data_IF_950500816421
#
_entry.id   IF_950500816421
#
_cell.length_a   1.000
_cell.length_b   1.000
_cell.length_c   1.000
_cell.angle_alpha   90.00
_cell.angle_beta   90.00
_cell.angle_gamma   90.00
#
_symmetry.space_group_name_H-M   'P 1'
#
loop_
_entity.id
_entity.type
_entity.pdbx_description
1 polymer ?
#
# COMPACT_ATOMS: atom_id res chain seq x y z
N UNK A 1 27.23 -19.35 13.88
CA UNK A 1 26.63 -19.53 12.08
C UNK A 1 26.19 -18.01 11.85
N UNK A 2 26.90 -17.37 11.03
CA UNK A 2 26.41 -15.73 10.70
C UNK A 2 24.86 -16.19 9.65
N UNK A 3 24.15 -15.44 9.98
CA UNK A 3 23.15 -15.47 8.77
C UNK A 3 23.43 -14.74 7.59
N UNK A 4 23.10 -15.26 6.21
CA UNK A 4 23.72 -14.64 4.87
C UNK A 4 22.38 -13.78 5.09
N UNK A 5 22.76 -12.86 4.89
CA UNK A 5 21.52 -11.66 4.35
C UNK A 5 21.03 -11.66 2.86
N UNK A 6 19.27 -12.33 2.69
CA UNK A 6 18.78 -12.30 1.40
C UNK A 6 19.49 -11.18 0.43
N UNK A 7 19.73 -11.73 -0.63
CA UNK A 7 20.25 -10.36 -1.80
C UNK A 7 19.27 -9.65 -2.04
N UNK A 8 18.22 -10.06 -1.62
CA UNK A 8 16.37 -8.91 -1.58
C UNK A 8 16.89 -8.07 -0.11
N UNK A 9 17.08 -8.69 0.83
CA UNK A 9 17.14 -7.66 1.93
C UNK A 9 18.31 -6.77 1.78
N UNK A 10 19.58 -6.98 1.06
CA UNK A 10 20.64 -6.36 0.51
C UNK A 10 20.08 -5.00 -0.60
N UNK A 11 19.07 -5.42 -2.07
CA UNK A 11 18.59 -4.21 -2.32
C UNK A 11 16.96 -3.49 -1.85
N UNK A 12 16.65 -4.11 -1.19
CA UNK A 12 15.53 -3.28 -0.34
C UNK A 12 16.33 -2.79 0.86
N UNK A 13 17.76 -2.73 1.26
CA UNK A 13 18.47 -1.60 1.68
C UNK A 13 19.37 -1.06 0.99
N UNK A 14 19.44 -1.34 -0.03
CA UNK A 14 20.35 -0.30 -1.10
C UNK A 14 19.45 0.50 -1.85
N UNK A 15 18.08 0.73 -1.63
CA UNK A 15 16.94 1.54 -2.46
C UNK A 15 16.56 2.36 -1.03
N UNK A 16 16.24 1.67 0.10
CA UNK A 16 16.19 2.42 1.10
C UNK A 16 17.49 2.97 1.41
N UNK A 17 18.39 2.62 1.38
CA UNK A 17 20.04 3.77 1.68
C UNK A 17 20.39 5.00 0.34
N UNK A 18 19.89 4.23 -0.49
CA UNK A 18 19.37 5.33 -1.81
C UNK A 18 18.58 6.79 -1.53
N UNK A 19 17.35 6.18 -1.08
CA UNK A 19 16.25 7.18 -0.78
C UNK A 19 17.00 7.85 0.10
N UNK A 20 17.23 7.24 1.61
CA UNK A 20 17.98 7.80 2.91
C UNK A 20 19.36 8.94 2.52
N UNK A 21 19.89 8.40 1.40
CA UNK A 21 21.04 8.99 0.98
C UNK A 21 20.80 10.21 0.22
N UNK A 22 19.44 10.37 -0.38
CA UNK A 22 18.99 11.81 -1.28
C UNK A 22 18.36 12.57 -0.07
N UNK A 23 17.96 12.01 0.75
CA UNK A 23 17.10 13.08 1.86
C UNK A 23 18.57 13.89 2.55
N UNK A 24 19.67 12.58 3.27
CA UNK A 24 21.02 13.03 3.58
C UNK A 24 21.36 14.60 2.96
N UNK A 25 21.38 14.35 1.53
CA UNK A 25 22.03 15.81 0.54
C UNK A 25 20.65 16.95 0.88
N UNK A 26 19.81 16.40 0.88
CA UNK A 26 18.98 17.87 1.41
C UNK A 26 18.67 18.30 2.48
N UNK A 27 19.10 17.46 3.34
CA UNK A 27 19.23 17.95 4.83
C UNK A 27 20.30 18.52 5.00
N UNK A 28 21.77 18.18 4.71
CA UNK A 28 22.97 18.75 4.26
C UNK A 28 22.72 20.24 3.86
N UNK A 29 22.12 20.22 2.87
CA UNK A 29 22.23 21.74 2.46
C UNK A 29 21.65 22.58 2.83
N UNK A 30 20.59 22.31 3.85
CA UNK A 30 19.76 22.80 5.02
C UNK A 30 20.58 23.56 6.50
N UNK A 31 21.20 22.34 6.62
CA UNK A 31 22.23 22.45 7.65
C UNK A 31 24.04 22.97 7.14
N UNK A 32 24.03 23.38 6.14
CA UNK A 32 24.99 23.62 5.78
C UNK A 32 25.52 25.39 5.58
N UNK A 33 24.23 25.91 5.84
CA UNK A 33 24.00 27.12 5.21
C UNK A 33 23.43 28.12 6.64
N UNK A 34 24.09 27.79 7.79
CA UNK A 34 24.33 28.71 8.95
C UNK A 34 22.69 29.66 9.60
N UNK A 35 22.49 29.33 10.37
CA UNK A 35 21.65 30.18 11.42
C UNK A 35 20.50 31.76 10.29
N UNK A 36 20.82 31.52 9.28
CA UNK A 36 19.61 32.12 8.48
C UNK A 36 18.77 31.17 7.43
N UNK A 37 18.30 30.59 7.81
CA UNK A 37 17.16 29.62 6.97
C UNK A 37 15.81 30.31 7.60
N UNK A 38 15.53 31.18 7.03
CA UNK A 38 14.62 31.75 7.07
C UNK A 38 13.02 30.90 6.33
N UNK A 39 11.88 31.10 6.93
CA UNK A 39 10.74 30.48 6.42
C UNK A 39 11.09 29.93 4.95
N UNK A 40 11.43 30.79 3.86
CA UNK A 40 11.67 30.09 2.87
C UNK A 40 13.01 29.05 2.64
N UNK A 41 13.70 28.55 3.55
CA UNK A 41 14.20 27.62 3.39
C UNK A 41 13.99 26.17 3.98
N UNK A 42 12.98 26.29 4.88
CA UNK A 42 11.73 25.53 5.57
C UNK A 42 11.10 25.23 4.71
N UNK A 43 10.70 25.88 3.89
CA UNK A 43 9.02 25.71 2.89
C UNK A 43 9.89 25.15 1.70
N UNK A 44 11.71 25.10 1.24
CA UNK A 44 12.22 24.43 0.21
C UNK A 44 12.56 22.85 0.89
N UNK A 45 12.89 22.80 1.93
CA UNK A 45 13.29 21.37 2.42
C UNK A 45 11.74 20.49 2.51
N UNK A 46 10.67 21.21 2.68
CA UNK A 46 9.25 20.35 2.78
C UNK A 46 9.05 20.22 1.50
N UNK A 47 8.90 21.31 0.53
CA UNK A 47 8.51 21.07 -1.03
C UNK A 47 9.84 19.70 -1.27
N UNK A 48 10.74 19.53 -1.23
CA UNK A 48 12.03 18.60 -1.67
C UNK A 48 11.63 17.59 -0.98
N UNK A 49 10.49 17.60 0.32
CA UNK A 49 10.71 15.94 0.77
C UNK A 49 8.88 15.63 0.05
N UNK A 50 8.19 16.48 -0.36
CA UNK A 50 7.32 16.28 -0.97
C UNK A 50 7.81 15.32 -2.47
N UNK A 51 8.13 16.07 -2.71
CA UNK A 51 8.82 16.06 -4.85
C UNK A 51 9.59 14.57 -4.30
N UNK A 52 10.53 14.09 -3.22
CA UNK A 52 11.12 12.84 -3.00
C UNK A 52 9.92 11.57 -2.70
N UNK A 53 8.58 11.96 -1.77
CA UNK A 53 8.15 11.33 -1.12
C UNK A 53 6.54 11.03 -2.06
N UNK A 54 6.38 12.22 -2.50
CA UNK A 54 4.58 12.12 -2.77
C UNK A 54 4.43 12.30 -4.75
N UNK A 55 5.70 12.22 -5.41
CA UNK A 55 6.07 11.85 -6.57
C UNK A 55 6.10 10.82 -7.09
N UNK A 56 4.88 10.44 -8.08
CA UNK A 56 4.99 9.44 -8.98
C UNK A 56 6.69 8.77 -9.12
N UNK A 57 6.77 7.48 -8.72
CA UNK A 57 8.03 6.74 -8.83
C UNK A 57 7.36 5.80 -10.40
N UNK A 58 8.23 6.31 -11.08
CA UNK A 58 8.29 5.55 -12.61
C UNK A 58 8.98 4.21 -11.81
N UNK A 59 8.14 2.97 -12.49
CA UNK A 59 9.27 1.46 -12.31
C UNK A 59 10.15 1.76 -12.33
N UNK A 60 11.23 0.98 -11.19
CA UNK A 60 12.29 0.88 -11.58
C UNK A 60 12.92 -0.25 -12.44
N UNK A 61 13.73 -0.33 -13.44
CA UNK A 61 13.46 -1.58 -14.52
C UNK A 61 14.91 -2.28 -13.91
N UNK A 62 15.34 -1.82 -13.25
CA UNK A 62 16.42 -2.66 -12.31
C UNK A 62 16.06 -3.74 -11.72
N UNK A 63 14.59 -3.67 -11.30
CA UNK A 63 13.42 -5.27 -10.58
C UNK A 63 13.50 -5.75 -11.92
N UNK A 64 13.43 -5.46 -12.90
CA UNK A 64 13.53 -7.00 -13.88
C UNK A 64 14.34 -7.55 -13.91
N UNK A 65 15.59 -7.59 -13.13
CA UNK A 65 17.18 -7.93 -13.15
C UNK A 65 16.57 -8.84 -12.01
N UNK A 66 15.41 -8.58 -10.66
CA UNK A 66 15.64 -9.70 -9.23
C UNK A 66 15.09 -11.33 -9.75
N UNK A 67 16.13 -12.25 -9.42
CA UNK A 67 15.97 -13.33 -9.04
C UNK A 67 14.57 -13.87 -8.99
N UNK A 68 14.34 -14.72 -9.72
CA UNK A 68 12.83 -15.61 -9.92
C UNK A 68 12.47 -16.44 -8.90
N UNK A 69 12.68 -16.18 -7.49
CA UNK A 69 12.14 -17.01 -6.64
C UNK A 69 11.64 -15.45 -5.92
N UNK A 70 12.04 -14.14 -5.80
CA UNK A 70 11.14 -13.18 -5.38
C UNK A 70 9.75 -13.05 -5.55
N UNK A 71 8.84 -12.60 -4.55
CA UNK A 71 7.42 -13.23 -4.20
C UNK A 71 6.90 -12.27 -5.66
N UNK A 72 7.12 -10.96 -5.90
CA UNK A 72 7.01 -9.70 -6.97
C UNK A 72 7.20 -10.56 -8.50
N UNK A 73 8.13 -11.33 -8.43
CA UNK A 73 8.36 -11.82 -9.55
C UNK A 73 8.36 -13.19 -9.83
N UNK A 74 7.25 -13.62 -9.14
CA UNK A 74 6.65 -14.62 -8.95
C UNK A 74 5.08 -14.54 -9.60
N UNK A 75 4.52 -13.31 -8.87
CA UNK A 75 3.43 -12.90 -9.13
C UNK A 75 3.13 -12.21 -10.61
N UNK A 76 4.36 -11.77 -11.03
CA UNK A 76 4.42 -10.92 -12.35
C UNK A 76 4.70 -12.28 -13.31
N UNK A 77 5.48 -13.64 -12.90
CA UNK A 77 5.21 -14.87 -13.68
C UNK A 77 4.24 -14.80 -14.43
N UNK A 78 3.31 -15.13 -13.10
CA UNK A 78 1.93 -16.17 -12.76
C UNK A 78 1.04 -15.10 -13.97
N UNK A 79 0.81 -13.64 -13.53
CA UNK A 79 0.05 -13.35 -14.33
C UNK A 79 0.07 -13.05 -15.36
N UNK A 80 1.48 -13.26 -15.97
CA UNK A 80 1.97 -13.02 -17.86
C UNK A 80 1.55 -14.94 -18.26
N UNK A 81 1.23 -15.43 -17.26
CA UNK A 81 0.99 -16.61 -17.92
C UNK A 81 -0.22 -16.89 -18.19
N UNK A 82 -1.38 -16.01 -17.84
CA UNK A 82 -2.77 -15.59 -17.96
C UNK A 82 -3.23 -14.99 -19.67
N UNK A 83 -3.47 -15.52 -20.31
CA UNK A 83 -3.81 -14.37 -21.85
C UNK A 83 -4.79 -14.57 -21.79
N UNK A 84 -5.69 -14.97 -21.10
CA UNK A 84 -7.17 -14.19 -20.80
C UNK A 84 -7.37 -13.07 -19.73
N UNK A 85 -6.34 -12.34 -19.02
CA UNK A 85 -6.40 -11.13 -18.46
C UNK A 85 -6.53 -10.07 -19.23
N UNK A 86 -7.43 -9.40 -18.75
CA UNK A 86 -8.23 -8.35 -19.27
C UNK A 86 -7.30 -7.02 -18.23
N UNK A 87 -6.83 -6.05 -19.28
CA UNK A 87 -6.62 -4.20 -19.25
C UNK A 87 -7.85 -3.88 -19.27
N UNK A 88 -8.68 -3.18 -17.54
CA UNK A 88 -9.59 -2.51 -17.58
C UNK A 88 -9.18 -1.07 -17.40
N UNK A 89 -10.04 -0.40 -17.90
CA UNK A 89 -9.84 1.11 -17.46
C UNK A 89 -11.06 1.89 -16.92
N UNK A 90 -11.14 3.25 -16.14
CA UNK A 90 -12.06 3.63 -15.37
C UNK A 90 -11.38 5.18 -15.43
N UNK A 91 -12.77 6.08 -15.54
CA UNK A 91 -12.84 7.74 -15.59
C UNK A 91 -12.66 7.80 -14.04
N UNK A 92 -11.70 8.58 -13.40
CA UNK A 92 -12.21 8.94 -12.40
C UNK A 92 -12.76 10.31 -11.92
N UNK A 93 -13.60 10.97 -10.96
CA UNK A 93 -14.39 12.10 -11.12
C UNK A 93 -13.37 13.13 -11.56
N UNK A 94 -12.22 13.05 -11.09
CA UNK A 94 -10.89 14.33 -11.39
C UNK A 94 -10.58 14.26 -12.63
N UNK A 95 -10.88 13.13 -13.67
CA UNK A 95 -10.47 12.99 -14.45
C UNK A 95 -9.61 12.24 -15.06
N UNK A 96 -8.91 11.48 -14.18
CA UNK A 96 -7.34 10.61 -14.09
C UNK A 96 -8.01 9.15 -15.02
N UNK A 97 -7.83 8.77 -16.21
CA UNK A 97 -7.94 7.58 -16.76
C UNK A 97 -6.94 6.47 -15.32
N UNK A 98 -7.16 5.43 -14.80
CA UNK A 98 -6.78 4.63 -14.02
C UNK A 98 -6.58 3.15 -14.58
N UNK A 99 -6.26 2.04 -14.07
CA UNK A 99 -5.92 0.53 -14.64
C UNK A 99 -5.96 0.37 -13.85
N UNK A 100 -6.40 -1.39 -14.14
CA UNK A 100 -6.69 -2.69 -13.05
C UNK A 100 -6.05 -3.90 -14.71
N UNK A 101 -5.42 -4.66 -13.97
CA UNK A 101 -5.56 -6.17 -14.32
C UNK A 101 -6.60 -7.08 -13.89
N UNK A 102 -7.62 -7.38 -14.58
CA UNK A 102 -8.63 -8.00 -14.56
C UNK A 102 -7.79 -9.80 -14.91
N UNK A 103 -8.27 -10.54 -14.12
CA UNK A 103 -8.10 -11.83 -14.30
C UNK A 103 -9.17 -13.38 -13.94
N UNK A 104 -10.31 -13.33 -14.80
CA UNK A 104 -11.38 -14.20 -14.50
C UNK A 104 -11.00 -15.44 -13.69
N UNK A 105 -12.34 -16.31 -12.53
CA UNK A 105 -11.77 -17.15 -11.99
C UNK A 105 -11.50 -18.24 -13.32
N UNK A 106 -11.05 -19.51 -12.60
CA UNK A 106 -11.02 -20.61 -13.33
C UNK A 106 -11.95 -21.46 -13.74
N UNK A 107 -13.56 -21.62 -12.58
CA UNK A 107 -14.48 -22.03 -12.90
C UNK A 107 -15.34 -21.51 -13.26
N UNK A 108 -16.32 -22.14 -14.22
CA UNK A 108 -17.00 -21.80 -15.82
C UNK A 108 -18.04 -20.80 -15.03
N UNK A 109 -19.08 -19.90 -15.50
CA UNK A 109 -19.84 -19.72 -15.37
C UNK A 109 -20.93 -19.50 -14.42
N UNK A 110 -20.51 -18.34 -12.98
CA UNK A 110 -20.87 -18.41 -11.45
C UNK A 110 -20.98 -18.49 -10.68
N UNK A 111 -19.15 -18.52 -10.49
CA UNK A 111 -18.91 -17.92 -9.28
C UNK A 111 -18.53 -16.24 -9.27
N UNK A 112 -19.76 -15.64 -7.99
CA UNK A 112 -19.77 -14.63 -7.87
C UNK A 112 -18.74 -13.78 -6.84
N UNK A 113 -17.33 -14.61 -6.75
CA UNK A 113 -16.42 -14.15 -5.79
C UNK A 113 -15.18 -13.40 -6.41
N UNK A 114 -14.51 -12.25 -5.86
CA UNK A 114 -13.95 -11.55 -6.44
C UNK A 114 -13.01 -11.19 -5.17
N UNK A 115 -11.68 -10.74 -5.31
CA UNK A 115 -10.38 -10.54 -4.86
C UNK A 115 -10.06 -8.92 -5.29
N UNK A 116 -9.89 -7.76 -4.59
CA UNK A 116 -9.26 -6.94 -5.55
C UNK A 116 -7.71 -6.96 -4.81
N UNK A 117 -6.88 -7.12 -5.03
CA UNK A 117 -5.40 -6.98 -4.14
C UNK A 117 -4.83 -5.74 -4.81
N UNK A 118 -4.30 -5.27 -3.84
CA UNK A 118 -4.27 -3.36 -3.72
C UNK A 118 -2.23 -3.34 -3.72
N UNK A 119 -1.62 -2.87 -4.10
CA UNK A 119 -0.17 -3.06 -4.21
C UNK A 119 0.46 -1.78 -3.26
N UNK A 120 1.45 -1.84 -2.94
CA UNK A 120 1.99 -0.69 -1.98
C UNK A 120 2.88 0.45 -2.92
N UNK A 121 3.39 1.24 -1.89
CA UNK A 121 4.49 2.30 -2.13
C UNK A 121 5.06 1.93 -3.37
N UNK A 122 5.28 2.77 -4.58
CA UNK A 122 5.99 2.80 -5.23
C UNK A 122 6.30 0.82 -6.28
N UNK A 123 5.47 0.24 -5.85
CA UNK A 123 4.79 -0.97 -6.75
C UNK A 123 3.61 -0.62 -8.33
N UNK A 124 3.24 -1.79 -8.31
CA UNK A 124 2.29 -1.66 -9.77
C UNK A 124 1.48 -3.17 -9.13
N UNK A 125 0.34 -3.38 -9.90
CA UNK A 125 -0.33 -4.31 -10.33
C UNK A 125 0.48 -5.62 -10.30
N UNK A 126 1.28 -5.80 -10.70
CA UNK A 126 2.23 -6.90 -10.47
C UNK A 126 2.70 -7.58 -9.71
N UNK A 127 2.98 -6.47 -8.29
CA UNK A 127 3.60 -6.83 -7.36
C UNK A 127 2.76 -7.68 -5.81
N UNK A 128 1.39 -7.59 -6.37
CA UNK A 128 0.50 -8.28 -5.46
C UNK A 128 0.09 -9.26 -6.11
N UNK A 129 0.45 -10.04 -7.55
CA UNK A 129 0.34 -11.08 -7.99
C UNK A 129 0.32 -12.13 -7.11
N UNK A 130 1.08 -12.62 -6.24
CA UNK A 130 1.43 -13.72 -5.50
C UNK A 130 0.13 -14.01 -4.57
N UNK A 131 -0.76 -12.69 -4.14
CA UNK A 131 -1.37 -12.87 -3.72
C UNK A 131 -2.66 -13.20 -4.19
N UNK A 132 -3.10 -12.65 -5.64
CA UNK A 132 -4.06 -12.35 -6.60
C UNK A 132 -4.28 -14.18 -6.82
N UNK A 133 -2.96 -14.53 -7.33
CA UNK A 133 -2.69 -16.14 -6.97
C UNK A 133 -3.53 -16.95 -6.43
N UNK A 134 -3.21 -17.50 -5.14
CA UNK A 134 -3.85 -17.63 -4.11
C UNK A 134 -5.72 -17.19 -4.26
N UNK A 135 -5.95 -16.40 -4.34
CA UNK A 135 -7.83 -15.98 -4.49
C UNK A 135 -8.17 -16.89 -5.37
N UNK A 136 -7.06 -16.55 -6.71
CA UNK A 136 -8.09 -17.39 -7.96
C UNK A 136 -7.86 -18.65 -8.33
N UNK A 137 -6.22 -19.32 -7.78
CA UNK A 137 -6.28 -20.52 -7.95
C UNK A 137 -6.71 -21.71 -6.99
N UNK A 138 -6.64 -21.45 -5.52
CA UNK A 138 -6.99 -21.96 -4.81
C UNK A 138 -8.53 -21.66 -3.91
N UNK A 139 -8.58 -20.48 -4.02
CA UNK A 139 -10.40 -20.43 -3.70
C UNK A 139 -11.27 -20.81 -5.12
N UNK A 140 -11.05 -20.36 -6.74
CA UNK A 140 -11.65 -20.31 -7.60
C UNK A 140 -12.15 -18.98 -7.89
N UNK A 141 -11.79 -17.80 -7.10
CA UNK A 141 -12.27 -16.24 -7.55
C UNK A 141 -11.89 -15.41 -8.64
N UNK A 142 -12.86 -14.44 -8.86
CA UNK A 142 -12.20 -13.35 -9.99
C UNK A 142 -11.29 -12.76 -9.29
N UNK A 143 -9.93 -12.53 -9.84
CA UNK A 143 -9.57 -11.33 -9.10
C UNK A 143 -9.14 -10.16 -10.15
N UNK A 144 -9.52 -8.64 -9.28
CA UNK A 144 -8.85 -7.49 -9.87
C UNK A 144 -7.29 -7.29 -8.79
N UNK A 145 -7.07 -6.28 -9.74
CA UNK A 145 -5.75 -5.70 -9.36
C UNK A 145 -4.90 -4.34 -10.05
N UNK A 146 -5.93 -3.39 -9.29
CA UNK A 146 -5.36 -2.25 -9.64
C UNK A 146 -3.93 -1.41 -9.68
N UNK A 147 -3.86 -0.65 -10.81
CA UNK A 147 -2.62 0.29 -10.69
C UNK A 147 -3.08 0.91 -9.85
N UNK A 148 -2.87 1.24 -8.60
CA UNK A 148 -3.09 2.84 -7.78
C UNK A 148 -2.20 4.10 -8.83
N UNK A 149 -3.49 5.71 -8.44
CA UNK A 149 -3.06 6.40 -8.87
C UNK A 149 -1.54 6.80 -8.87
N UNK A 150 -0.98 7.06 -10.67
CA UNK A 150 0.32 7.76 -10.18
C UNK A 150 1.28 6.41 -10.12
N UNK A 151 0.50 5.05 -10.67
CA UNK A 151 1.44 3.94 -10.74
C UNK A 151 1.45 3.23 -11.94
N UNK A 152 1.90 2.46 -12.40
CA UNK A 152 1.80 1.36 -13.58
C UNK A 152 1.12 1.93 -14.77
N UNK A 153 -0.13 1.82 -14.89
CA UNK A 153 -0.81 2.09 -16.26
C UNK A 153 -1.67 3.35 -15.98
N UNK A 154 -1.75 3.49 -14.22
CA UNK A 154 -2.82 4.42 -14.19
C UNK A 154 -2.37 5.88 -14.32
N UNK A 155 -2.96 6.85 -14.63
CA UNK A 155 -2.61 8.32 -14.50
C UNK A 155 -2.40 9.07 -13.11
N UNK A 156 -1.91 10.26 -13.22
CA UNK A 156 -1.80 10.81 -11.92
C UNK A 156 -0.07 11.41 -11.58
N UNK A 157 0.25 12.62 -10.78
CA UNK A 157 0.57 13.61 -10.74
C UNK A 157 1.60 13.36 -9.58
N UNK A 158 0.83 12.83 -8.66
CA UNK A 158 1.33 12.26 -7.38
C UNK A 158 0.71 11.49 -6.37
N UNK A 159 1.06 10.51 -5.20
CA UNK A 159 1.02 9.57 -4.68
C UNK A 159 0.13 10.25 -3.25
N UNK A 160 -0.94 9.62 -3.73
CA UNK A 160 -1.83 9.84 -2.63
C UNK A 160 -2.01 9.02 -1.03
N UNK A 161 -1.10 8.49 -0.86
CA UNK A 161 -0.75 7.28 0.30
C UNK A 161 -2.19 6.59 0.84
N UNK A 162 -3.35 6.71 -0.25
CA UNK A 162 -4.63 5.86 0.06
C UNK A 162 -5.56 6.99 0.07
N UNK A 163 -5.31 8.04 0.32
CA UNK A 163 -6.54 9.15 0.46
C UNK A 163 -7.57 9.47 -0.76
N UNK A 164 -6.91 9.60 -2.27
CA UNK A 164 -7.45 9.66 -3.16
C UNK A 164 -8.15 8.06 -3.57
N UNK A 165 -6.75 7.22 -3.57
CA UNK A 165 -7.10 6.10 -4.30
C UNK A 165 -7.88 5.11 -3.76
N UNK A 166 -8.38 5.50 -2.40
CA UNK A 166 -9.75 4.57 -1.76
C UNK A 166 -11.02 5.07 -2.54
N UNK A 167 -10.96 6.44 -3.24
CA UNK A 167 -12.25 6.70 -3.96
C UNK A 167 -12.15 5.94 -5.41
N UNK A 168 -10.83 5.41 -6.02
CA UNK A 168 -10.62 4.64 -7.19
C UNK A 168 -10.97 3.07 -6.80
N UNK A 169 -10.47 2.83 -5.42
CA UNK A 169 -11.15 1.09 -5.41
C UNK A 169 -12.90 1.03 -5.22
N UNK A 170 -13.28 2.11 -4.55
CA UNK A 170 -14.55 2.12 -4.75
C UNK A 170 -15.39 2.45 -6.14
N UNK A 171 -14.58 3.21 -7.41
CA UNK A 171 -15.06 3.03 -8.49
C UNK A 171 -14.80 1.43 -9.45
N UNK A 172 -13.81 0.48 -8.91
CA UNK A 172 -13.37 -0.56 -9.26
C UNK A 172 -14.58 -1.25 -8.41
N UNK A 173 -14.88 -1.36 -7.16
CA UNK A 173 -16.31 -2.07 -6.91
C UNK A 173 -17.10 -2.11 -7.57
N UNK A 174 -17.49 -0.52 -8.18
CA UNK A 174 -19.16 -0.19 -8.64
C UNK A 174 -19.04 -1.05 -10.13
N UNK A 175 -17.58 -0.90 -10.71
CA UNK A 175 -17.32 -1.41 -11.72
C UNK A 175 -17.70 -3.29 -12.02
N UNK A 176 -17.59 -3.41 -10.82
CA UNK A 176 -17.32 -5.32 -10.90
C UNK A 176 -19.01 -5.17 -10.68
N UNK A 177 -20.13 -4.76 -9.93
CA UNK A 177 -21.20 -4.90 -9.47
C UNK A 177 -21.97 -4.31 -10.27
N UNK A 178 -21.61 -3.43 -11.27
CA UNK A 178 -22.08 -3.09 -12.66
C UNK A 178 -22.28 -4.83 -14.03
N UNK A 179 -20.92 -4.98 -13.85
CA UNK A 179 -20.86 -6.76 -14.37
C UNK A 179 -21.73 -7.79 -13.65
N UNK A 180 -21.84 -7.92 -12.55
CA UNK A 180 -21.83 -8.72 -11.54
C UNK A 180 -22.65 -8.35 -10.49
N UNK A 181 -23.87 -8.15 -10.51
CA UNK A 181 -24.37 -7.68 -9.24
C UNK A 181 -24.51 -8.35 -7.91
N UNK A 182 -24.30 -9.93 -8.35
CA UNK A 182 -24.00 -10.73 -6.92
C UNK A 182 -22.76 -11.27 -6.44
N UNK A 183 -21.92 -9.66 -6.57
CA UNK A 183 -20.63 -9.92 -6.71
C UNK A 183 -20.68 -9.85 -5.49
N UNK A 184 -20.03 -10.72 -4.61
CA UNK A 184 -18.86 -11.12 -3.40
C UNK A 184 -17.40 -10.30 -3.21
N UNK A 185 -16.82 -9.05 -2.69
CA UNK A 185 -15.97 -8.54 -2.76
C UNK A 185 -15.02 -8.69 -1.63
N UNK A 186 -13.96 -9.23 -1.62
CA UNK A 186 -12.81 -9.24 -0.77
C UNK A 186 -12.08 -8.14 -1.31
N UNK A 187 -11.71 -7.41 -0.42
CA UNK A 187 -10.70 -6.74 -0.68
C UNK A 187 -9.03 -6.89 0.49
N UNK A 188 -8.01 -6.88 -0.44
CA UNK A 188 -6.79 -7.20 0.07
C UNK A 188 -5.63 -6.35 -0.45
N UNK A 189 -5.08 -5.32 0.52
CA UNK A 189 -3.72 -4.76 0.31
C UNK A 189 -2.95 -4.82 1.07
N UNK A 190 -1.62 -4.85 0.79
CA UNK A 190 -0.35 -4.65 1.26
C UNK A 190 0.38 -3.21 1.49
N UNK A 191 0.74 -2.95 2.90
CA UNK A 191 1.44 -1.74 2.88
C UNK A 191 1.08 -0.57 2.50
N UNK A 192 1.15 0.76 1.53
CA UNK A 192 -0.27 1.39 1.48
C UNK A 192 -1.30 0.76 0.41
N UNK A 193 -1.06 0.08 0.13
CA UNK A 193 -2.57 -0.75 -0.24
C UNK A 193 -3.29 -1.15 1.15
N UNK A 194 -2.26 -1.65 2.03
CA UNK A 194 -3.54 -1.65 2.96
C UNK A 194 -3.99 -0.86 3.90
N UNK A 195 -3.17 0.27 3.84
CA UNK A 195 -3.90 2.01 4.18
C UNK A 195 -4.85 2.37 3.09
N UNK A 196 -4.87 2.06 1.91
CA UNK A 196 -6.00 2.50 1.07
C UNK A 196 -7.67 1.21 1.14
N UNK A 197 -7.19 0.17 1.37
CA UNK A 197 -8.38 -0.78 1.55
C UNK A 197 -9.25 -0.45 3.01
N UNK A 198 -8.57 -0.19 4.40
CA UNK A 198 -8.74 0.56 5.27
C UNK A 198 -9.54 1.71 5.46
N UNK A 199 -8.89 2.31 4.27
CA UNK A 199 -9.60 3.75 4.06
C UNK A 199 -11.11 3.79 3.20
N UNK A 200 -10.40 2.74 2.33
CA UNK A 200 -11.79 2.57 1.60
C UNK A 200 -13.41 2.13 2.44
N UNK A 201 -12.92 0.69 3.21
CA UNK A 201 -13.95 0.37 4.51
C UNK A 201 -14.32 1.50 5.06
N UNK A 202 -13.93 2.33 5.40
CA UNK A 202 -14.46 4.01 6.42
C UNK A 202 -15.51 4.44 5.32
N UNK A 203 -15.41 4.09 4.15
CA UNK A 203 -16.89 4.94 3.30
C UNK A 203 -18.02 3.88 3.59
N UNK A 204 -18.55 4.61 2.76
CA UNK A 204 -20.26 3.63 2.36
C UNK A 204 -20.25 3.00 1.40
N UNK A 205 -20.06 1.66 1.78
CA UNK A 205 -19.78 0.40 0.78
C UNK A 205 -21.21 -0.28 0.96
N UNK A 206 -21.43 -1.20 -0.42
CA UNK A 206 -22.28 -1.57 -0.68
C UNK A 206 -22.21 -3.14 0.30
N UNK A 207 -23.08 -3.88 0.31
CA UNK A 207 -23.13 -5.09 1.12
C UNK A 207 -22.49 -5.95 0.78
N UNK A 208 -22.15 -5.94 -0.35
CA UNK A 208 -21.46 -7.17 -1.39
C UNK A 208 -19.99 -7.11 -0.91
N UNK A 209 -19.35 -6.02 -0.66
CA UNK A 209 -17.89 -5.91 0.59
C UNK A 209 -18.09 -6.85 1.53
N UNK A 210 -17.19 -7.69 1.60
CA UNK A 210 -17.78 -9.04 2.46
C UNK A 210 -16.46 -9.10 3.65
N UNK A 211 -15.25 -8.57 3.52
CA UNK A 211 -13.87 -8.96 3.86
C UNK A 211 -13.08 -7.75 3.73
N UNK A 212 -12.32 -7.39 4.63
CA UNK A 212 -10.58 -6.67 4.49
C UNK A 212 -9.73 -7.16 4.79
N UNK A 213 -8.81 -7.78 4.06
CA UNK A 213 -7.55 -7.69 4.74
C UNK A 213 -6.32 -6.94 4.97
N UNK A 214 -5.58 -6.50 5.57
CA UNK A 214 -4.79 -5.42 5.61
C UNK A 214 -3.47 -6.02 6.08
N UNK A 215 -2.49 -6.03 5.32
CA UNK A 215 -0.96 -6.42 5.78
C UNK A 215 0.42 -5.26 5.55
N UNK A 216 0.28 -5.12 7.10
CA UNK A 216 1.45 -4.42 6.84
C UNK A 216 1.15 -2.77 6.84
N UNK A 217 -0.46 -2.28 6.75
CA UNK A 217 -0.50 -1.04 6.85
C UNK A 217 0.09 0.23 8.00
N UNK A 218 -0.19 1.24 7.81
CA UNK A 218 0.33 2.35 8.72
C UNK A 218 -0.72 2.74 9.01
N UNK A 219 -0.90 3.49 10.25
CA UNK A 219 -1.88 4.35 11.15
C UNK A 219 -2.47 5.59 10.81
N UNK A 220 -1.51 6.66 10.16
CA UNK A 220 -1.79 7.67 9.41
C UNK A 220 -0.33 7.97 8.95
N UNK A 221 -0.72 8.50 7.40
CA UNK A 221 0.61 8.96 6.73
C UNK A 221 1.35 10.13 7.15
N UNK A 222 1.39 10.80 8.18
CA UNK A 222 1.62 11.33 8.54
C UNK A 222 2.33 10.80 9.77
N UNK A 223 2.36 9.60 10.89
CA UNK A 223 2.40 9.27 11.88
C UNK A 223 3.75 8.14 10.93
N UNK A 224 3.77 7.62 9.80
CA UNK A 224 4.72 6.99 9.03
C UNK A 224 5.84 7.97 8.73
N UNK A 225 5.73 9.00 8.05
CA UNK A 225 6.50 9.93 7.57
C UNK A 225 6.95 10.51 8.59
N UNK A 226 6.67 10.89 10.19
CA UNK A 226 7.12 10.78 11.59
C UNK A 226 8.05 9.94 11.88
N UNK A 227 7.81 8.38 12.10
CA UNK A 227 8.84 7.50 12.03
C UNK A 227 9.67 7.41 11.30
N UNK A 228 9.48 7.32 9.62
CA UNK A 228 10.73 7.61 8.93
C UNK A 228 11.75 8.74 9.25
N UNK A 229 10.90 9.73 9.48
CA UNK A 229 12.29 11.03 10.06
C UNK A 229 13.25 10.88 10.87
N UNK A 230 12.45 10.38 12.34
CA UNK A 230 13.50 10.11 13.47
C UNK A 230 14.14 8.63 13.38
N UNK A 231 14.22 8.05 12.59
CA UNK A 231 15.32 6.34 12.31
C UNK A 231 16.19 7.20 11.09
N UNK A 232 16.10 8.61 10.39
CA UNK A 232 17.07 8.47 9.48
C UNK A 232 18.31 8.45 11.14
N UNK A 233 19.65 7.98 10.40
CA UNK A 233 20.84 7.55 10.86
C UNK A 233 21.32 8.92 11.07
N UNK A 234 21.12 10.58 10.34
CA UNK A 234 21.11 11.64 10.27
C UNK A 234 19.76 12.57 10.73
N UNK A 235 19.68 12.63 12.09
CA UNK A 235 18.83 13.61 12.23
C UNK A 235 19.01 14.58 11.68
N UNK A 236 17.72 15.21 10.88
CA UNK A 236 18.09 17.09 10.95
C UNK A 236 18.24 17.64 11.79
N UNK A 237 18.58 18.71 11.89
CA UNK A 237 18.78 20.01 13.15
C UNK A 237 17.03 20.91 13.14
N UNK A 238 16.18 20.09 12.50
CA UNK A 238 14.74 20.55 12.36
C UNK A 238 13.50 19.55 12.96
N UNK A 239 13.20 19.73 13.98
CA UNK A 239 12.25 18.88 15.03
C UNK A 239 11.15 18.30 13.41
N UNK A 240 10.66 17.26 13.57
CA UNK A 240 9.36 16.59 12.35
C UNK A 240 8.11 17.46 12.76
N UNK A 241 7.85 17.90 14.02
CA UNK A 241 6.95 18.64 14.27
C UNK A 241 6.74 19.86 13.77
N UNK A 242 7.98 20.82 13.11
CA UNK A 242 8.25 21.77 11.96
C UNK A 242 7.90 21.67 11.09
N UNK A 243 8.47 20.33 10.40
CA UNK A 243 8.63 19.80 8.54
C UNK A 243 6.82 19.46 8.59
N UNK A 244 6.45 18.45 9.48
CA UNK A 244 4.89 18.08 8.69
C UNK A 244 4.30 19.26 8.74
N UNK A 245 3.83 19.90 9.48
CA UNK A 245 3.02 21.37 9.27
C UNK A 245 3.25 21.42 7.25
N UNK A 246 4.58 21.97 7.51
CA UNK A 246 5.25 22.65 6.09
C UNK A 246 4.64 21.60 5.17
N UNK A 247 5.01 20.58 5.30
CA UNK A 247 4.60 19.43 4.05
C UNK A 247 3.24 19.10 3.44
N UNK A 248 2.31 18.72 4.71
CA UNK A 248 0.67 19.12 4.46
C UNK A 248 0.05 20.67 4.07
N UNK A 249 1.09 21.81 3.94
CA UNK A 249 0.67 22.64 2.97
C UNK A 249 1.02 22.95 1.90
N UNK A 250 2.35 22.34 1.90
CA UNK A 250 3.11 22.18 0.32
C UNK A 250 1.74 20.66 -0.38
N UNK A 251 2.00 19.80 0.41
CA UNK A 251 0.79 18.48 -0.34
C UNK A 251 -0.71 19.38 -0.90
N UNK A 252 -1.45 20.51 0.05
CA UNK A 252 -2.37 20.94 -0.24
C UNK A 252 -2.30 21.94 -1.28
N UNK A 253 -1.30 21.95 -1.52
CA UNK A 253 -1.21 23.27 -2.82
C UNK A 253 -0.67 22.77 -4.34
N UNK A 254 0.72 21.36 -4.02
CA UNK A 254 0.28 20.56 -5.06
C UNK A 254 -0.30 19.33 -5.51
N UNK A 255 -0.80 18.81 -4.28
CA UNK A 255 -1.52 17.94 -4.61
C UNK A 255 -3.29 17.66 -4.21
N UNK A 256 -3.41 18.82 -3.92
CA UNK A 256 -4.72 19.58 -3.93
C UNK A 256 -4.77 18.55 -2.75
N UNK A 257 -4.73 18.33 -1.46
CA UNK A 257 -5.10 17.54 -0.32
C UNK A 257 -4.44 17.94 0.55
N UNK A 258 -5.06 17.81 2.10
CA UNK A 258 -4.09 17.51 3.38
C UNK A 258 -4.13 16.25 3.48
N UNK A 259 -2.75 16.19 3.45
CA UNK A 259 -1.76 14.39 3.55
C UNK A 259 -2.06 14.22 5.15
N UNK A 260 -2.65 14.82 5.94
CA UNK A 260 -3.45 14.47 7.29
C UNK A 260 -4.66 13.66 7.09
N UNK A 261 -5.15 13.48 6.09
CA UNK A 261 -6.72 12.99 5.57
C UNK A 261 -6.25 11.57 5.10
N UNK A 262 -5.08 11.39 4.80
CA UNK A 262 -4.90 10.24 4.49
C UNK A 262 -4.32 9.04 5.97
N UNK A 263 -5.64 8.87 6.41
CA UNK A 263 -6.24 8.42 7.74
C UNK A 263 -6.39 7.27 8.04
N UNK A 264 -5.36 5.88 7.50
CA UNK A 264 -6.42 4.62 7.97
C UNK A 264 -7.29 4.27 9.54
N UNK A 265 -6.60 4.44 10.56
CA UNK A 265 -6.98 4.87 11.90
C UNK A 265 -8.31 5.59 11.94
N UNK A 266 -8.48 6.69 10.99
CA UNK A 266 -9.82 7.15 11.13
C UNK A 266 -11.00 6.65 10.77
N UNK A 267 -10.39 6.00 9.28
CA UNK A 267 -11.44 5.19 8.93
C UNK A 267 -11.68 3.94 9.28
N UNK A 268 -10.76 2.96 10.04
CA UNK A 268 -11.18 1.77 10.96
C UNK A 268 -12.10 1.80 11.73
N UNK A 269 -12.31 3.33 12.37
CA UNK A 269 -13.10 3.74 12.95
C UNK A 269 -14.62 3.72 12.99
N UNK A 270 -15.04 3.91 11.88
CA UNK A 270 -16.34 4.18 11.01
C UNK A 270 -16.63 2.40 10.08
N UNK A 271 -15.87 2.22 9.79
CA UNK A 271 -15.77 0.90 8.99
C UNK A 271 -16.85 -0.40 9.78
N UNK A 272 -17.53 -0.86 9.03
CA UNK A 272 -18.23 -2.07 9.39
C UNK A 272 -18.13 -3.30 8.72
N UNK A 273 -17.07 -2.89 7.92
CA UNK A 273 -16.75 -4.58 7.08
C UNK A 273 -15.82 -5.38 7.76
N UNK A 274 -15.66 -6.35 8.19
CA UNK A 274 -15.20 -6.78 8.80
C UNK A 274 -13.29 -7.27 8.36
N UNK A 275 -12.64 -6.99 9.09
CA UNK A 275 -11.20 -6.74 8.72
C UNK A 275 -10.43 -7.62 9.61
N UNK A 276 -9.37 -8.42 8.71
CA UNK A 276 -8.21 -9.41 8.95
C UNK A 276 -6.57 -8.17 9.26
N UNK A 277 -6.63 -7.90 10.35
CA UNK A 277 -5.22 -7.52 10.24
C UNK A 277 -3.88 -7.96 10.53
N UNK A 278 -2.73 -7.88 9.16
CA UNK A 278 -1.59 -8.39 9.23
C UNK A 278 -0.34 -7.97 9.35
N UNK A 279 0.97 -8.04 10.44
CA UNK A 279 1.96 -7.78 10.27
C UNK A 279 2.65 -8.31 10.44
N UNK A 280 4.54 -8.46 10.54
CA UNK A 280 5.38 -9.02 10.67
C UNK A 280 5.91 -7.87 11.87
N UNK A 281 6.13 -8.87 12.75
CA UNK A 281 7.10 -8.50 14.10
C UNK A 281 8.39 -7.83 13.75
N UNK A 282 9.04 -8.04 13.04
CA UNK A 282 10.24 -7.68 12.46
C UNK A 282 10.42 -6.58 11.59
N UNK A 283 9.14 -5.76 11.22
CA UNK A 283 8.80 -4.46 10.29
C UNK A 283 9.39 -3.06 11.09
N UNK A 284 10.89 -2.59 10.11
CA UNK A 284 11.36 -1.89 10.87
C UNK A 284 10.92 -0.33 9.75
N UNK A 285 10.31 -0.80 9.00
CA UNK A 285 9.87 0.32 7.98
C UNK A 285 8.39 0.47 8.41
N UNK A 286 7.58 -0.02 8.99
CA UNK A 286 6.08 0.42 9.38
C UNK A 286 5.99 -0.31 10.62
N UNK A 287 6.46 0.12 11.92
CA UNK A 287 6.43 -0.15 13.17
C UNK A 287 5.42 -1.00 13.35
N UNK A 288 4.89 -2.54 13.84
CA UNK A 288 4.11 -2.74 14.20
C UNK A 288 2.79 -2.61 15.38
N UNK A 289 3.43 -1.45 15.79
CA UNK A 289 2.77 -0.46 16.79
C UNK A 289 1.59 -0.24 16.15
N UNK A 290 1.92 0.11 14.98
CA UNK A 290 0.73 0.95 14.04
C UNK A 290 -0.20 -0.19 13.82
N UNK A 291 -0.19 -1.19 13.48
CA UNK A 291 -1.46 -2.33 13.21
C UNK A 291 -2.02 -2.53 14.79
N UNK A 292 -0.99 -2.48 15.74
CA UNK A 292 -1.87 -2.70 17.27
C UNK A 292 -2.54 -1.71 17.58
N UNK A 293 -2.49 -0.78 16.98
CA UNK A 293 -3.56 1.32 17.32
C UNK A 293 -4.95 0.82 16.51
N UNK A 294 -4.33 0.78 14.82
CA UNK A 294 -5.66 0.20 14.14
C UNK A 294 -6.14 -0.88 14.76
N UNK A 295 -5.99 -1.96 14.64
CA UNK A 295 -6.94 -3.12 15.76
C UNK A 295 -7.67 -2.79 16.76
N UNK A 296 -6.79 -2.13 17.57
CA UNK A 296 -7.41 -1.43 19.00
C UNK A 296 -8.76 -0.61 18.38
N UNK A 297 -8.44 0.53 17.50
CA UNK A 297 -9.82 1.69 16.90
C UNK A 297 -10.77 1.12 15.97
N UNK A 298 -10.23 -0.13 15.80
CA UNK A 298 -11.60 -0.64 14.47
C UNK A 298 -12.63 -0.85 15.19
N UNK A 299 -14.10 -0.16 14.46
CA UNK A 299 -15.46 -0.79 15.17
C UNK A 299 -16.07 -2.62 14.47
N UNK A 300 -15.30 -2.17 13.72
CA UNK A 300 -15.74 -4.07 13.00
C UNK A 300 -15.64 -4.72 13.87
N UNK A 301 -16.07 -5.98 13.08
CA UNK A 301 -16.11 -7.12 13.63
C UNK A 301 -13.80 -7.80 13.08
N UNK A 302 -13.26 -8.07 13.75
CA UNK A 302 -11.98 -8.09 13.47
C UNK A 302 -10.81 -9.30 14.28
N UNK A 303 -9.76 -9.72 13.85
CA UNK A 303 -9.18 -10.74 13.62
C UNK A 303 -7.56 -10.29 13.73
N UNK A 304 -6.71 -10.65 14.23
CA UNK A 304 -5.55 -9.73 13.83
C UNK A 304 -4.05 -11.28 14.12
N UNK A 305 -3.04 -11.10 13.25
CA UNK A 305 -1.73 -12.04 13.02
C UNK A 305 -0.65 -11.17 13.12
N UNK A 306 0.43 -11.70 13.92
CA UNK A 306 1.58 -11.35 14.24
C UNK A 306 2.09 -12.06 13.69
N UNK A 307 3.29 -11.87 12.75
CA UNK A 307 4.15 -13.08 11.70
C UNK A 307 5.71 -12.69 12.32
N UNK A 308 5.99 -13.64 13.42
CA UNK A 308 7.15 -13.80 13.71
C UNK A 308 8.68 -13.65 12.99
N UNK A 309 9.53 -12.30 13.47
CA UNK A 309 10.42 -12.35 12.46
C UNK A 309 10.22 -11.84 11.09
N UNK A 310 8.83 -11.85 10.78
CA UNK A 310 8.45 -11.06 9.28
C UNK A 310 9.40 -9.29 9.33
N UNK A 311 9.93 -8.87 8.09
CA UNK A 311 10.04 -7.95 8.09
C UNK A 311 9.20 -7.07 7.18
N UNK A 312 9.20 -5.96 6.51
CA UNK A 312 7.94 -5.39 5.79
C UNK A 312 7.64 -6.07 4.85
N UNK A 313 6.24 -6.35 4.76
CA UNK A 313 5.52 -7.23 3.62
C UNK A 313 6.00 -8.47 3.10
N UNK A 314 6.81 -9.36 4.03
CA UNK A 314 7.15 -10.34 4.22
C UNK A 314 6.13 -11.36 5.02
N UNK A 315 5.38 -11.09 5.28
CA UNK A 315 4.46 -11.78 6.18
C UNK A 315 4.17 -13.12 5.77
N UNK A 316 3.41 -13.22 4.37
CA UNK A 316 3.42 -14.11 3.25
C UNK A 316 4.63 -15.13 2.68
N UNK A 317 5.73 -14.82 3.46
CA UNK A 317 7.23 -14.93 2.55
C UNK A 317 7.59 -15.96 3.46
N UNK A 318 7.35 -15.19 4.91
CA UNK A 318 8.40 -16.59 6.30
C UNK A 318 7.43 -17.70 6.24
N UNK A 319 6.25 -17.94 6.68
CA UNK A 319 5.01 -19.27 7.02
C UNK A 319 4.07 -18.88 5.79
N UNK A 320 4.05 -19.58 4.39
CA UNK A 320 3.15 -19.49 3.83
C UNK A 320 1.86 -19.82 4.34
N UNK A 321 2.01 -20.81 5.05
CA UNK A 321 0.86 -22.14 5.19
C UNK A 321 0.42 -21.04 6.69
N UNK A 322 0.94 -20.54 7.39
CA UNK A 322 0.44 -19.93 8.05
C UNK A 322 -0.69 -18.57 8.29
N UNK A 323 -0.07 -18.05 7.50
CA UNK A 323 -0.18 -17.09 6.31
C UNK A 323 -2.06 -17.07 6.25
N UNK A 324 -1.96 -18.04 4.89
CA UNK A 324 -3.11 -18.28 4.43
C UNK A 324 -4.28 -19.19 5.41
N UNK A 325 -3.65 -19.88 6.22
CA UNK A 325 -4.29 -20.63 7.34
C UNK A 325 -5.17 -19.83 7.99
N UNK A 326 -4.63 -18.47 8.39
CA UNK A 326 -5.23 -17.05 8.94
C UNK A 326 -6.26 -16.84 8.23
N UNK A 327 -5.81 -16.17 6.85
CA UNK A 327 -6.94 -15.91 6.16
C UNK A 327 -7.89 -16.91 6.13
N UNK A 328 -8.03 -17.95 5.95
CA UNK A 328 -8.81 -18.93 5.55
C UNK A 328 -9.72 -18.94 6.80
N UNK A 329 -9.31 -18.86 7.83
CA UNK A 329 -10.06 -18.73 9.00
C UNK A 329 -10.77 -17.70 9.43
N UNK A 330 -11.02 -16.68 8.71
CA UNK A 330 -10.57 -14.93 9.20
C UNK A 330 -12.12 -15.26 8.20
N UNK A 331 -11.83 -15.84 6.67
CA UNK A 331 -12.89 -15.95 5.70
C UNK A 331 -14.14 -16.60 5.89
N UNK A 332 -14.00 -17.44 6.56
CA UNK A 332 -14.89 -18.84 7.44
C UNK A 332 -16.11 -17.77 8.27
N UNK A 333 -15.59 -16.74 8.73
CA UNK A 333 -16.43 -15.85 9.60
C UNK A 333 -17.09 -14.68 8.77
N UNK A 334 -16.87 -14.67 7.72
CA UNK A 334 -17.82 -13.74 6.86
C UNK A 334 -18.93 -13.92 5.53
#
# INVERSE_FOLDING_TARGET
MGKKISKEEESNQKSMKKKKSALRKALKFVAGTGVCVGAGALLGAAHYFYMFSMKPVRHDKSRDKDPAERPYVRGRRWMNGHPERKDWFEMTEDGLRIHANFIPSPVDEGDHRYAICVHGYSDTSESVGQYAQHYRDHYGMNVLLPDLRGHGKSEGTYVGYGYHDRLDIILWIDKILEIDPKAEIILHGISMGAATVMMTTGEKLPSNVKACVEDAGYDTAIGEFIDVYNHLEQKPPVPAEVIMPLLRAVSMVEAGFDLSKASPIEAVQRSVTPTLFIHGEGDTFIPCIMMKRLFEAAACPKMCMLMPGAEHVMSVCVDPERYWAKVDTFLQTV
#
